data_IF_034172880323
#
_entry.id   IF_034172880323
#
_cell.length_a   1.000
_cell.length_b   1.000
_cell.length_c   1.000
_cell.angle_alpha   90.00
_cell.angle_beta   90.00
_cell.angle_gamma   90.00
#
_symmetry.space_group_name_H-M   'P 1'
#
loop_
_entity.id
_entity.type
_entity.pdbx_description
1 polymer ?
#
# COMPACT_ATOMS: atom_id res chain seq x y z
N UNK A 1 -2.60 17.81 -11.95
CA UNK A 1 -2.53 17.49 -13.22
C UNK A 1 -2.17 16.60 -13.97
N UNK A 2 -1.70 15.07 -13.16
CA UNK A 2 -0.98 14.16 -13.68
C UNK A 2 -1.89 13.11 -12.44
N UNK A 3 -1.88 11.65 -13.72
CA UNK A 3 -2.81 10.74 -13.29
C UNK A 3 -1.98 9.31 -13.59
N UNK A 4 -1.82 7.95 -12.35
CA UNK A 4 -0.97 7.28 -12.89
C UNK A 4 -2.49 6.37 -12.94
N UNK A 5 -1.93 5.33 -13.74
CA UNK A 5 -2.79 4.11 -14.21
C UNK A 5 -1.91 3.11 -13.85
N UNK A 6 -2.27 2.18 -12.83
CA UNK A 6 -0.93 0.67 -12.31
C UNK A 6 -1.85 -0.28 -13.82
N UNK A 7 -1.11 -1.34 -14.82
CA UNK A 7 -1.82 -2.40 -14.91
C UNK A 7 -0.35 -3.46 -14.40
N UNK A 8 -0.83 -3.99 -13.25
CA UNK A 8 0.49 -5.42 -12.76
C UNK A 8 -0.03 -6.71 -13.58
N UNK A 9 -1.32 -7.46 -13.76
CA UNK A 9 -1.54 -8.23 -15.05
C UNK A 9 -2.12 -7.59 -16.73
N UNK A 10 -0.62 -8.89 -16.89
CA UNK A 10 -1.39 -8.46 -18.90
C UNK A 10 0.18 -8.99 -18.99
N UNK A 11 0.19 -8.86 -20.61
CA UNK A 11 1.13 -9.26 -21.54
C UNK A 11 1.85 -8.04 -21.58
N UNK A 12 3.33 -7.55 -21.29
CA UNK A 12 3.95 -6.39 -21.94
C UNK A 12 5.04 -6.98 -22.67
N UNK A 13 5.85 -6.07 -23.42
CA UNK A 13 7.25 -5.75 -24.20
C UNK A 13 8.24 -6.82 -23.56
N UNK A 14 7.96 -7.02 -22.21
CA UNK A 14 9.24 -8.08 -20.92
C UNK A 14 8.67 -9.25 -20.78
N UNK A 15 7.54 -9.51 -20.91
CA UNK A 15 6.85 -11.36 -20.86
C UNK A 15 5.23 -11.11 -20.31
N UNK A 16 5.22 -11.76 -19.86
CA UNK A 16 3.98 -12.39 -18.74
C UNK A 16 3.97 -11.68 -17.56
N UNK A 17 2.56 -10.86 -17.10
CA UNK A 17 2.66 -10.36 -16.19
C UNK A 17 3.77 -9.47 -15.08
N UNK A 18 4.96 -9.09 -16.19
CA UNK A 18 5.68 -7.99 -16.33
C UNK A 18 4.92 -6.66 -15.33
N UNK A 19 4.26 -5.99 -16.03
CA UNK A 19 3.47 -5.06 -15.47
C UNK A 19 3.95 -3.68 -15.97
N UNK A 20 3.38 -2.45 -15.81
CA UNK A 20 3.58 -1.59 -16.24
C UNK A 20 2.61 -0.33 -15.52
N UNK A 21 3.20 0.97 -15.31
CA UNK A 21 2.25 2.08 -15.50
C UNK A 21 2.01 3.29 -16.58
N UNK A 22 1.00 3.61 -16.48
CA UNK A 22 0.41 4.63 -17.81
C UNK A 22 0.09 5.94 -17.01
N UNK A 23 1.13 6.99 -17.00
CA UNK A 23 1.04 8.21 -16.54
C UNK A 23 -0.07 9.30 -17.70
N UNK A 24 -0.69 10.13 -17.38
CA UNK A 24 -1.57 10.80 -18.47
C UNK A 24 -1.38 12.43 -17.19
N UNK A 25 -1.23 13.01 -18.41
CA UNK A 25 -1.89 14.54 -18.06
C UNK A 25 -2.89 15.34 -18.90
N UNK A 26 -3.29 15.99 -17.33
CA UNK A 26 -4.71 16.79 -17.82
C UNK A 26 -4.46 17.63 -18.91
N UNK A 27 -5.52 17.65 -19.97
CA UNK A 27 -5.01 18.83 -21.23
C UNK A 27 -6.14 19.61 -21.24
N UNK A 28 -7.53 19.23 -20.61
CA UNK A 28 -8.22 20.07 -20.46
C UNK A 28 -9.60 19.64 -19.22
N UNK A 29 -10.42 19.88 -19.25
CA UNK A 29 -11.70 19.64 -17.96
C UNK A 29 -11.92 18.12 -18.72
N UNK A 30 -12.05 17.19 -17.82
CA UNK A 30 -11.97 16.16 -18.16
C UNK A 30 -11.58 15.27 -19.40
N UNK A 31 -10.08 16.10 -20.16
CA UNK A 31 -9.59 15.45 -20.77
C UNK A 31 -7.85 15.20 -20.30
N UNK A 32 -7.64 13.65 -20.77
CA UNK A 32 -6.22 13.41 -20.28
C UNK A 32 -5.70 12.80 -21.28
N UNK A 33 -3.97 13.22 -21.46
CA UNK A 33 -3.59 12.66 -22.75
C UNK A 33 -2.37 11.69 -22.33
N UNK A 34 -2.07 10.45 -22.41
CA UNK A 34 -1.04 9.57 -22.33
C UNK A 34 0.28 10.12 -22.25
N UNK A 35 1.54 10.05 -21.59
CA UNK A 35 2.09 10.97 -21.78
C UNK A 35 4.26 10.15 -21.47
N UNK A 36 3.42 9.02 -20.80
CA UNK A 36 4.23 8.28 -20.68
C UNK A 36 3.97 6.99 -20.18
N UNK A 37 5.19 5.88 -20.22
CA UNK A 37 5.03 4.55 -19.85
C UNK A 37 5.86 3.91 -19.41
N UNK A 38 6.16 3.76 -17.54
CA UNK A 38 6.89 3.21 -16.82
C UNK A 38 6.73 2.20 -17.02
N UNK A 39 8.06 1.57 -16.56
CA UNK A 39 8.48 -0.20 -16.64
C UNK A 39 9.07 -0.29 -15.28
N UNK A 40 9.40 -1.33 -14.42
CA UNK A 40 10.52 -1.78 -13.43
C UNK A 40 12.03 -1.71 -14.37
N UNK A 41 13.06 -1.32 -14.35
CA UNK A 41 14.63 -1.04 -15.10
C UNK A 41 14.46 -3.02 -14.95
N UNK A 42 14.52 -3.23 -13.87
CA UNK A 42 14.68 -5.20 -13.93
C UNK A 42 13.70 -6.04 -13.82
N UNK A 43 12.70 -5.55 -14.42
CA UNK A 43 11.45 -6.42 -14.78
C UNK A 43 11.47 -7.47 -15.40
N UNK A 44 10.17 -8.97 -14.69
CA UNK A 44 10.86 -9.92 -14.83
C UNK A 44 8.84 -10.70 -15.01
N UNK A 45 9.05 -11.37 -15.47
CA UNK A 45 7.92 -12.11 -15.62
C UNK A 45 7.45 -12.55 -14.36
N UNK A 46 5.78 -12.12 -14.04
CA UNK A 46 5.03 -12.34 -12.39
C UNK A 46 5.67 -11.16 -11.53
N UNK A 47 6.38 -10.22 -12.04
CA UNK A 47 6.69 -9.40 -10.95
C UNK A 47 5.24 -8.56 -10.33
N UNK A 48 4.36 -8.54 -11.62
CA UNK A 48 2.85 -7.88 -10.67
C UNK A 48 3.00 -6.40 -10.70
N UNK A 49 4.40 -5.53 -11.57
CA UNK A 49 4.48 -4.36 -11.27
C UNK A 49 3.26 -3.36 -12.15
N UNK A 50 3.26 -2.13 -11.13
CA UNK A 50 1.79 -1.16 -11.00
C UNK A 50 0.61 -1.98 -10.67
N UNK A 51 0.81 -3.37 -9.78
CA UNK A 51 -0.12 -3.63 -9.17
C UNK A 51 -0.61 -2.71 -8.21
N UNK A 52 -0.23 -2.08 -7.59
CA UNK A 52 -0.32 -0.64 -6.56
C UNK A 52 0.33 0.60 -6.97
N UNK A 53 -0.31 1.84 -7.34
CA UNK A 53 0.38 2.63 -7.69
C UNK A 53 0.12 4.37 -6.45
N UNK A 54 0.69 4.52 -5.58
CA UNK A 54 0.46 6.17 -5.37
C UNK A 54 1.15 7.42 -5.81
N UNK A 55 1.08 8.62 -5.43
CA UNK A 55 1.83 9.93 -6.15
C UNK A 55 1.79 11.34 -5.40
N UNK A 56 2.83 11.50 -4.75
CA UNK A 56 2.65 12.56 -4.08
C UNK A 56 3.77 13.37 -5.00
N UNK A 57 3.00 15.34 -5.76
CA UNK A 57 3.74 15.95 -6.14
C UNK A 57 4.88 15.13 -7.60
N UNK A 58 6.36 15.26 -7.23
CA UNK A 58 7.01 14.89 -8.47
C UNK A 58 7.05 13.45 -8.32
N UNK A 59 6.96 12.62 -6.85
CA UNK A 59 7.34 11.23 -6.60
C UNK A 59 6.23 10.67 -6.87
N UNK A 60 6.64 9.45 -7.58
CA UNK A 60 5.34 7.84 -7.60
C UNK A 60 6.23 6.71 -7.00
N UNK A 61 5.36 6.45 -6.10
CA UNK A 61 5.18 4.82 -5.77
C UNK A 61 4.65 3.85 -6.28
N UNK A 62 5.55 2.27 -6.67
CA UNK A 62 4.68 1.35 -7.54
C UNK A 62 5.12 -0.01 -6.84
N UNK A 63 4.25 -0.61 -6.32
CA UNK A 63 3.73 -1.40 -5.84
C UNK A 63 4.56 -2.89 -7.04
N UNK A 64 5.23 -3.92 -6.14
CA UNK A 64 5.34 -5.03 -7.30
C UNK A 64 5.18 -6.06 -6.51
N UNK A 65 4.01 -6.99 -6.28
CA UNK A 65 3.90 -7.85 -5.35
C UNK A 65 4.77 -9.22 -5.30
N UNK A 66 5.05 -9.12 -6.62
CA UNK A 66 5.97 -10.67 -7.38
C UNK A 66 5.18 -12.06 -6.72
N UNK A 67 5.24 -12.82 -7.49
CA UNK A 67 4.40 -13.59 -7.60
C UNK A 67 5.63 -15.13 -7.03
N UNK A 68 5.70 -15.43 -5.55
CA UNK A 68 7.20 -16.14 -5.39
C UNK A 68 8.69 -15.49 -5.08
N UNK A 69 8.18 -14.13 -5.22
CA UNK A 69 9.43 -12.97 -4.20
C UNK A 69 8.71 -12.46 -2.95
N UNK A 70 9.56 -11.90 -2.68
CA UNK A 70 9.30 -11.45 -1.22
C UNK A 70 8.59 -9.99 -1.70
N UNK A 71 7.97 -9.37 -3.03
CA UNK A 71 7.64 -8.33 -3.33
C UNK A 71 8.93 -6.88 -3.21
N UNK A 72 8.73 -6.05 -4.11
CA UNK A 72 9.06 -4.58 -4.07
C UNK A 72 8.29 -3.27 -4.37
N UNK A 73 9.06 -2.12 -3.86
CA UNK A 73 8.36 -1.36 -4.83
C UNK A 73 9.12 -0.06 -5.15
N UNK A 74 9.23 0.40 -5.92
CA UNK A 74 9.81 1.17 -6.42
C UNK A 74 9.45 2.35 -6.68
N UNK A 75 10.26 3.25 -7.18
CA UNK A 75 10.53 4.85 -6.78
C UNK A 75 10.92 5.76 -8.18
N UNK A 76 9.62 6.55 -8.73
CA UNK A 76 9.64 7.55 -9.80
C UNK A 76 10.03 8.68 -9.49
N UNK A 77 10.66 9.15 -10.22
CA UNK A 77 10.84 10.60 -9.70
C UNK A 77 10.47 11.65 -11.50
N UNK A 78 9.66 12.66 -11.45
CA UNK A 78 9.55 13.69 -12.35
C UNK A 78 10.29 14.84 -12.30
N UNK A 79 11.70 14.86 -13.62
CA UNK A 79 12.54 15.46 -13.41
C UNK A 79 12.65 16.38 -14.88
N UNK A 80 12.93 17.02 -14.85
CA UNK A 80 13.08 18.25 -16.53
C UNK A 80 11.81 17.06 -17.22
N UNK A 81 10.95 17.20 -17.25
CA UNK A 81 9.93 16.71 -17.87
C UNK A 81 9.87 15.25 -18.37
N UNK A 82 10.42 14.51 -17.68
CA UNK A 82 10.98 12.94 -17.76
C UNK A 82 10.32 12.42 -16.53
N UNK A 83 9.40 11.16 -16.27
CA UNK A 83 9.40 10.03 -15.19
C UNK A 83 10.57 9.53 -15.67
N UNK A 84 11.50 8.63 -13.97
CA UNK A 84 12.54 7.53 -14.09
C UNK A 84 12.60 7.14 -12.76
N UNK A 85 12.99 6.00 -12.87
CA UNK A 85 13.26 5.22 -11.76
C UNK A 85 14.65 5.52 -11.06
N UNK A 86 14.13 6.17 -9.55
CA UNK A 86 14.88 6.57 -8.79
C UNK A 86 15.47 5.63 -8.36
N UNK A 87 14.85 4.39 -7.37
CA UNK A 87 15.05 3.75 -6.58
C UNK A 87 14.12 2.66 -6.81
N UNK A 88 14.82 0.94 -6.49
CA UNK A 88 13.86 -0.16 -5.99
C UNK A 88 14.50 -0.32 -4.43
N UNK A 89 13.43 -0.90 -3.75
CA UNK A 89 13.40 -1.28 -2.66
C UNK A 89 12.66 -1.90 -2.36
N UNK A 90 13.35 -3.19 -1.04
CA UNK A 90 12.92 -4.38 -0.33
C UNK A 90 13.20 -4.29 1.02
N UNK A 91 11.99 -4.92 1.66
CA UNK A 91 11.83 -4.76 3.11
C UNK A 91 13.38 -5.37 3.57
N UNK A 92 13.35 -5.04 4.99
CA UNK A 92 15.16 -5.13 5.26
C UNK A 92 15.20 -6.74 5.83
N UNK A 93 13.76 -7.17 6.21
CA UNK A 93 13.21 -8.41 6.52
C UNK A 93 13.00 -9.56 5.41
N UNK A 94 13.71 -9.04 4.33
CA UNK A 94 12.66 -9.88 3.13
C UNK A 94 12.42 -11.44 3.17
N UNK A 95 11.28 -11.85 3.37
CA UNK A 95 11.14 -13.29 2.85
C UNK A 95 9.87 -13.46 1.44
N UNK A 96 9.89 -14.79 1.28
CA UNK A 96 9.86 -14.75 0.17
C UNK A 96 7.56 -15.29 0.27
N UNK A 97 7.01 -14.66 -0.17
CA UNK A 97 5.79 -14.48 -0.58
C UNK A 97 5.36 -13.46 0.71
N UNK A 98 6.06 -13.16 1.56
CA UNK A 98 5.20 -11.62 2.19
C UNK A 98 4.12 -10.90 1.77
N UNK A 99 4.48 -10.53 0.28
CA UNK A 99 3.66 -9.79 -0.82
C UNK A 99 4.27 -8.20 -0.52
N UNK A 100 5.46 -8.10 -0.33
CA UNK A 100 5.66 -6.68 -0.33
C UNK A 100 5.16 -6.00 -1.20
N UNK A 101 4.49 -4.38 -1.15
CA UNK A 101 4.52 -3.74 -2.06
C UNK A 101 3.21 -4.05 -2.62
N UNK A 102 2.20 -4.94 -2.27
CA UNK A 102 0.58 -5.25 -2.72
C UNK A 102 0.24 -4.01 -2.13
N UNK A 103 -0.12 -3.29 -1.57
CA UNK A 103 -0.45 -2.20 -1.65
C UNK A 103 0.26 -0.85 -0.75
N UNK A 104 0.32 0.32 -1.47
CA UNK A 104 1.32 1.27 -1.63
C UNK A 104 -0.07 2.91 -1.45
N UNK A 105 0.63 3.63 -0.09
CA UNK A 105 0.04 5.09 -0.34
C UNK A 105 1.40 6.06 0.35
N UNK A 106 1.12 7.12 -0.30
CA UNK A 106 2.14 8.63 -0.13
C UNK A 106 1.48 9.53 0.38
N UNK A 107 2.18 10.11 1.36
CA UNK A 107 1.24 11.50 1.86
C UNK A 107 3.45 12.36 1.86
N UNK A 108 3.42 13.49 1.02
CA UNK A 108 4.28 14.52 1.40
C UNK A 108 5.81 13.46 1.34
N UNK A 109 6.58 13.56 2.99
CA UNK A 109 7.79 12.59 2.47
C UNK A 109 8.07 11.24 3.13
N UNK A 110 6.36 10.65 3.26
CA UNK A 110 6.40 9.51 3.67
C UNK A 110 5.31 8.15 2.56
N UNK A 111 5.92 7.17 2.88
CA UNK A 111 5.52 5.99 2.01
C UNK A 111 5.04 5.24 3.29
N UNK A 112 3.96 4.15 3.02
CA UNK A 112 3.35 3.32 3.61
C UNK A 112 3.39 2.18 2.09
N UNK A 113 4.08 0.81 2.35
CA UNK A 113 4.18 -0.32 2.03
C UNK A 113 3.58 -1.18 2.56
N UNK A 114 2.76 -2.82 2.34
CA UNK A 114 2.11 -3.10 2.89
C UNK A 114 2.67 -4.28 2.24
N UNK A 115 2.90 -5.69 3.55
CA UNK A 115 3.25 -6.78 3.57
C UNK A 115 2.51 -7.88 3.99
N UNK A 116 1.23 -8.46 3.26
CA UNK A 116 -0.17 -8.94 4.31
C UNK A 116 0.19 -9.99 4.63
N UNK A 117 1.47 -11.12 4.19
CA UNK A 117 1.89 -12.62 4.26
C UNK A 117 2.87 -12.55 4.99
N UNK A 118 3.15 -10.98 5.81
CA UNK A 118 4.60 -11.41 6.50
C UNK A 118 4.25 -12.14 8.22
N UNK A 119 5.61 -13.35 8.32
CA UNK A 119 5.13 -13.95 9.28
C UNK A 119 5.82 -13.50 10.47
N UNK A 120 6.22 -12.55 10.41
CA UNK A 120 7.18 -12.75 11.92
C UNK A 120 6.48 -12.78 13.32
N UNK A 121 4.96 -12.57 13.34
CA UNK A 121 4.33 -12.47 14.31
C UNK A 121 3.37 -13.37 14.29
N UNK A 122 3.54 -14.35 13.71
CA UNK A 122 2.89 -15.57 13.31
C UNK A 122 2.02 -15.82 11.66
N UNK A 123 2.07 -17.16 11.21
CA UNK A 123 1.51 -17.24 10.16
C UNK A 123 0.78 -15.79 9.26
N UNK A 124 1.37 -15.47 7.96
CA UNK A 124 0.16 -14.62 7.92
C UNK A 124 -0.24 -13.18 8.63
N UNK A 125 0.57 -12.58 10.06
CA UNK A 125 0.03 -12.01 10.80
C UNK A 125 -0.16 -10.85 10.32
N UNK A 126 1.13 -10.68 9.36
CA UNK A 126 1.23 -9.54 8.45
C UNK A 126 1.50 -8.16 8.97
N UNK A 127 2.15 -7.06 7.74
CA UNK A 127 3.03 -6.02 8.26
C UNK A 127 2.70 -5.35 7.06
N UNK A 128 3.08 -3.73 8.19
CA UNK A 128 3.22 -2.44 6.86
C UNK A 128 4.33 -1.87 7.47
N UNK A 129 5.44 -1.13 5.98
CA UNK A 129 6.31 -1.13 6.71
C UNK A 129 6.27 0.78 5.96
N UNK A 130 6.89 1.88 6.82
CA UNK A 130 6.78 2.95 6.22
C UNK A 130 8.33 3.35 6.10
N UNK A 131 8.32 4.58 4.90
CA UNK A 131 9.56 4.64 4.19
C UNK A 131 9.91 6.15 4.25
N UNK A 132 10.96 6.66 4.47
CA UNK A 132 11.17 8.11 4.90
C UNK A 132 12.27 8.42 3.98
N UNK A 133 12.62 9.63 3.40
CA UNK A 133 13.60 10.30 2.83
C UNK A 133 15.29 10.07 4.38
N UNK A 134 16.26 10.21 3.55
CA UNK A 134 17.56 9.84 4.77
C UNK A 134 18.23 11.08 4.11
N UNK A 135 18.88 11.31 4.38
CA UNK A 135 20.13 12.09 3.46
C UNK A 135 21.18 10.52 3.51
N UNK A 136 21.86 10.75 2.19
CA UNK A 136 22.96 9.83 2.05
C UNK A 136 24.20 9.91 3.07
N UNK A 137 25.23 9.45 3.02
CA UNK A 137 26.44 9.28 4.18
C UNK A 137 27.33 10.23 3.45
N UNK A 138 27.06 10.95 2.32
CA UNK A 138 27.84 11.93 1.67
C UNK A 138 27.43 13.29 1.68
N UNK A 139 26.17 13.33 2.25
CA UNK A 139 24.75 14.52 2.80
C UNK A 139 24.85 14.98 1.34
N UNK A 140 24.73 14.61 0.42
CA UNK A 140 24.40 15.39 -0.98
C UNK A 140 23.07 14.71 -1.37
N UNK A 141 22.67 13.64 -1.20
CA UNK A 141 21.19 12.88 -2.17
C UNK A 141 20.45 12.56 -0.97
N UNK A 142 18.98 12.30 -0.94
CA UNK A 142 18.59 11.79 -0.12
C UNK A 142 17.87 10.66 -0.80
N UNK A 143 17.70 9.72 -0.41
CA UNK A 143 17.50 8.00 -0.41
C UNK A 143 15.99 7.92 0.61
N UNK A 144 15.23 7.10 -0.23
CA UNK A 144 14.25 6.79 0.77
C UNK A 144 14.83 5.35 1.30
N UNK A 145 14.46 5.20 2.82
CA UNK A 145 14.98 3.88 3.36
C UNK A 145 13.69 3.62 4.30
N UNK A 146 13.49 2.24 4.76
CA UNK A 146 12.65 1.59 5.66
C UNK A 146 13.00 2.50 6.76
N UNK A 147 12.16 3.20 7.70
CA UNK A 147 12.34 3.82 9.04
C UNK A 147 11.91 2.97 10.10
N UNK A 148 10.30 2.53 9.59
CA UNK A 148 9.83 1.56 10.48
C UNK A 148 9.06 0.49 10.01
N UNK A 149 8.84 -0.31 10.86
CA UNK A 149 7.61 -1.91 10.47
C UNK A 149 6.67 -1.36 11.54
N UNK A 150 5.83 -1.83 10.82
CA UNK A 150 4.50 -1.74 11.83
C UNK A 150 4.00 -2.92 11.67
N UNK A 151 3.03 -3.32 13.20
CA UNK A 151 2.45 -4.66 13.20
C UNK A 151 1.38 -4.08 14.21
N UNK A 152 -0.05 -5.29 14.13
CA UNK A 152 -0.89 -5.05 15.20
C UNK A 152 -0.37 -5.20 16.88
N UNK A 153 -0.56 -4.33 17.29
CA UNK A 153 -0.68 -5.37 18.52
C UNK A 153 -0.69 -6.48 19.25
N UNK A 154 -2.03 -6.55 18.89
CA UNK A 154 -2.67 -7.61 18.97
C UNK A 154 -2.54 -8.71 17.78
N UNK A 155 -1.79 -8.17 17.07
CA UNK A 155 -1.35 -9.65 15.75
C UNK A 155 -1.69 -10.93 16.41
N UNK A 156 -2.43 -11.96 15.50
CA UNK A 156 -2.95 -13.10 15.43
C UNK A 156 -2.59 -13.56 13.67
N UNK A 157 -2.65 -15.32 14.23
CA UNK A 157 -2.19 -15.91 13.19
C UNK A 157 -3.65 -15.44 12.11
N UNK A 158 -3.39 -15.39 10.86
CA UNK A 158 -3.96 -15.11 9.60
C UNK A 158 -4.61 -13.67 9.33
N UNK A 159 -4.46 -13.30 10.54
CA UNK A 159 -5.38 -11.68 10.01
C UNK A 159 -5.09 -10.89 9.35
N UNK A 160 -3.54 -11.39 8.33
CA UNK A 160 -3.64 -10.35 7.34
C UNK A 160 -2.94 -8.57 7.49
N UNK A 161 -2.66 -8.44 8.45
CA UNK A 161 -2.45 -6.91 8.54
C UNK A 161 -1.62 -6.22 7.48
N UNK A 162 -2.07 -5.54 6.92
CA UNK A 162 -1.19 -4.47 5.19
C UNK A 162 -2.01 -5.08 4.32
N UNK A 163 -3.68 -5.45 4.71
CA UNK A 163 -4.09 -6.10 3.36
C UNK A 163 -4.55 -4.69 2.47
N UNK A 164 -4.58 -3.65 3.20
CA UNK A 164 -4.46 -2.13 2.67
C UNK A 164 -4.05 -1.02 3.63
N UNK A 165 -3.31 -0.60 2.45
CA UNK A 165 -3.17 0.92 3.74
C UNK A 165 -3.09 2.08 2.79
N UNK A 166 -3.16 3.24 3.80
CA UNK A 166 -3.31 4.80 3.73
C UNK A 166 -2.93 5.55 4.50
N UNK A 167 -2.45 6.74 3.87
CA UNK A 167 -1.62 7.59 4.44
C UNK A 167 -2.12 9.05 4.10
N UNK A 168 -2.65 10.00 5.41
CA UNK A 168 -3.07 11.46 5.28
C UNK A 168 -2.01 12.06 6.44
N UNK A 169 -0.92 13.12 6.42
CA UNK A 169 -0.58 13.60 7.22
C UNK A 169 0.25 12.45 8.48
N UNK A 170 -0.23 13.25 9.97
CA UNK A 170 0.34 12.73 10.96
C UNK A 170 -0.61 10.99 11.11
N UNK A 171 -1.05 10.24 9.82
CA UNK A 171 -2.36 9.29 10.07
C UNK A 171 -1.66 8.05 9.16
N UNK A 172 -1.54 7.15 9.46
CA UNK A 172 -1.51 5.95 8.77
C UNK A 172 -2.64 4.80 9.43
N UNK A 173 -3.51 4.25 8.39
CA UNK A 173 -4.30 3.43 8.36
C UNK A 173 -4.30 1.93 7.78
N UNK A 174 -4.42 1.31 8.47
CA UNK A 174 -3.81 -0.73 7.85
C UNK A 174 -5.19 -1.17 8.43
N UNK A 175 -5.41 -2.05 6.90
CA UNK A 175 -6.52 -3.51 7.23
C UNK A 175 -6.02 -4.54 7.64
N UNK A 176 -6.54 -4.99 8.22
CA UNK A 176 -6.59 -6.70 8.76
C UNK A 176 -7.92 -7.52 8.03
N UNK A 177 -7.98 -7.64 6.91
CA UNK A 177 -9.20 -7.66 7.06
C UNK A 177 -10.24 -9.36 7.20
N UNK A 178 -9.11 -10.12 7.85
CA UNK A 178 -9.07 -11.75 8.17
C UNK A 178 -9.05 -11.86 9.78
N UNK A 179 -9.14 -10.70 10.55
CA UNK A 179 -9.14 -10.57 11.75
C UNK A 179 -10.13 -10.88 12.62
N UNK A 180 -10.41 -12.07 13.76
CA UNK A 180 -11.34 -12.66 14.08
C UNK A 180 -12.25 -11.95 15.05
N UNK A 181 -11.03 -10.91 15.75
CA UNK A 181 -12.35 -10.58 16.76
C UNK A 181 -13.38 -10.60 17.49
N UNK A 182 -14.38 -10.33 16.41
CA UNK A 182 -15.78 -10.25 16.09
C UNK A 182 -16.67 -11.21 15.68
N UNK A 183 -15.96 -11.49 14.30
CA UNK A 183 -16.58 -13.25 13.97
C UNK A 183 -15.72 -13.46 13.59
N UNK A 184 -15.17 -14.78 13.02
CA UNK A 184 -14.52 -15.34 11.64
C UNK A 184 -14.59 -14.64 10.97
N UNK A 185 -13.43 -14.20 10.74
CA UNK A 185 -12.70 -13.44 8.97
C UNK A 185 -13.55 -12.29 9.37
N UNK A 186 -14.42 -11.63 10.44
CA UNK A 186 -15.02 -9.92 10.73
C UNK A 186 -14.53 -8.96 10.49
N UNK A 187 -12.55 -9.04 10.21
CA UNK A 187 -11.59 -7.91 9.43
C UNK A 187 -11.63 -7.23 11.15
N UNK A 188 -10.50 -5.97 10.79
CA UNK A 188 -10.28 -4.83 11.75
C UNK A 188 -9.66 -3.75 10.74
N UNK A 189 -9.15 -2.91 11.33
CA UNK A 189 -8.46 -1.86 10.93
C UNK A 189 -7.64 -0.83 11.70
N UNK A 190 -6.50 -0.61 11.89
CA UNK A 190 -5.41 -0.22 12.66
C UNK A 190 -5.01 1.36 12.34
N UNK A 191 -5.27 2.20 13.25
CA UNK A 191 -4.76 3.61 13.22
C UNK A 191 -3.21 3.69 13.82
N UNK A 192 -2.51 4.18 13.10
CA UNK A 192 -1.42 4.78 13.50
C UNK A 192 -0.89 6.15 13.74
N UNK A 193 -0.63 6.86 14.59
CA UNK A 193 -0.47 8.51 14.75
C UNK A 193 1.05 8.60 14.67
N UNK A 194 1.65 9.56 14.19
CA UNK A 194 2.91 10.26 14.52
C UNK A 194 3.21 11.10 15.68
N UNK A 195 3.88 10.26 16.59
CA UNK A 195 4.50 11.00 17.71
C UNK A 195 6.06 12.27 17.17
N UNK A 196 5.74 13.32 18.11
CA UNK A 196 6.72 14.41 18.25
C UNK A 196 7.74 13.86 17.85
N UNK A 197 8.49 12.67 18.15
CA UNK A 197 10.01 12.17 17.80
C UNK A 197 9.83 11.45 16.30
N UNK A 198 8.96 11.67 15.17
CA UNK A 198 8.72 11.20 14.05
C UNK A 198 8.31 9.61 13.91
N UNK A 199 7.97 8.70 15.12
CA UNK A 199 7.76 7.38 15.32
C UNK A 199 6.09 7.73 14.71
N UNK A 200 5.76 6.43 14.45
CA UNK A 200 4.24 6.02 13.90
C UNK A 200 4.16 4.80 14.97
N UNK A 201 2.93 4.87 15.92
CA UNK A 201 2.70 4.10 17.06
C UNK A 201 0.89 3.79 17.04
N UNK A 202 0.53 2.67 16.92
CA UNK A 202 -1.14 2.30 17.20
C UNK A 202 -1.57 3.24 17.97
N UNK A 203 -2.70 3.45 17.53
CA UNK A 203 -3.45 4.19 18.32
C UNK A 203 -4.70 3.86 18.43
N UNK A 204 -5.66 3.14 17.77
CA UNK A 204 -6.66 2.91 17.88
C UNK A 204 -6.55 1.50 17.16
N UNK A 205 -7.90 0.37 16.94
CA UNK A 205 -8.46 -0.59 16.44
C UNK A 205 -9.82 0.02 16.56
N UNK A 206 -10.58 -0.63 14.94
CA UNK A 206 -11.75 0.00 14.59
C UNK A 206 -12.04 -1.28 14.05
N UNK A 207 -13.05 -1.90 14.23
CA UNK A 207 -13.91 -2.89 13.90
C UNK A 207 -15.84 -2.16 13.50
N UNK A 208 -15.85 -2.97 13.13
CA UNK A 208 -17.39 -3.08 12.19
C UNK A 208 -18.21 -3.17 13.64
N UNK A 209 -18.98 -2.10 13.91
CA UNK A 209 -19.87 -2.51 15.23
C UNK A 209 -21.27 -3.46 15.18
N UNK A 210 -21.06 -4.20 13.98
CA UNK A 210 -22.29 -5.05 13.53
C UNK A 210 -21.10 -6.48 12.75
N UNK A 211 -20.25 -6.24 12.99
CA UNK A 211 -18.98 -7.19 12.27
C UNK A 211 -19.00 -8.53 12.68
N UNK A 212 -19.65 -9.35 11.53
CA UNK A 212 -19.77 -10.76 11.70
C UNK A 212 -18.89 -11.74 10.80
N UNK A 213 -19.23 -13.35 10.68
CA UNK A 213 -18.64 -14.08 9.69
C UNK A 213 -18.46 -13.49 8.58
N UNK A 214 -16.86 -13.26 7.55
CA UNK A 214 -16.81 -12.92 6.55
C UNK A 214 -17.21 -11.85 6.15
N UNK A 215 -17.22 -10.66 7.07
CA UNK A 215 -17.73 -9.41 6.56
C UNK A 215 -16.00 -8.43 6.19
N UNK A 216 -14.93 -9.04 6.47
CA UNK A 216 -13.45 -8.65 5.82
C UNK A 216 -13.48 -6.86 6.18
N UNK A 217 -13.87 -6.67 7.11
CA UNK A 217 -13.81 -5.42 7.48
C UNK A 217 -12.57 -4.96 7.35
N UNK A 218 -11.77 -3.78 6.88
CA UNK A 218 -10.44 -3.27 6.57
C UNK A 218 -9.71 -3.66 5.49
N UNK A 219 -10.68 -4.50 4.37
CA UNK A 219 -10.47 -4.94 2.86
C UNK A 219 -10.02 -3.64 2.00
N UNK A 220 -10.46 -2.28 2.05
CA UNK A 220 -9.99 -1.17 1.85
C UNK A 220 -9.99 -0.40 2.80
N UNK A 221 -9.31 0.46 2.67
CA UNK A 221 -9.28 2.30 3.99
C UNK A 221 -8.50 3.42 3.30
N UNK A 222 -9.33 4.37 3.45
CA UNK A 222 -8.77 5.62 2.92
C UNK A 222 -8.77 6.65 4.37
N UNK A 223 -7.52 7.62 4.11
CA UNK A 223 -7.67 8.88 5.17
C UNK A 223 -8.04 10.14 4.65
N UNK A 224 -8.42 10.94 4.90
CA UNK A 224 -8.18 12.47 4.58
C UNK A 224 -8.65 13.58 5.90
N UNK A 225 -8.16 13.98 5.90
CA UNK A 225 -7.82 15.04 7.45
C UNK A 225 -8.65 13.95 8.39
N UNK A 226 -9.49 14.85 9.02
CA UNK A 226 -9.74 13.58 10.82
C UNK A 226 -10.70 12.52 9.98
N UNK A 227 -10.63 12.22 8.54
CA UNK A 227 -11.97 11.43 8.60
C UNK A 227 -11.48 9.92 7.91
N UNK A 228 -11.77 9.02 8.71
CA UNK A 228 -11.13 7.85 7.78
C UNK A 228 -12.42 7.27 7.35
N UNK A 229 -12.30 6.12 6.14
CA UNK A 229 -13.44 5.44 5.74
C UNK A 229 -12.66 3.97 5.89
N UNK A 230 -13.33 2.93 5.89
CA UNK A 230 -13.02 1.43 6.36
C UNK A 230 -14.17 0.90 5.16
N UNK A 231 -13.88 -0.05 4.25
CA UNK A 231 -14.47 -0.70 3.10
C UNK A 231 -14.89 -1.84 3.69
N UNK A 232 -15.83 -2.49 3.60
CA UNK A 232 -16.63 -4.38 3.73
C UNK A 232 -16.99 -4.61 1.83
N UNK A 233 -16.72 -5.44 1.37
CA UNK A 233 -16.85 -6.13 0.23
C UNK A 233 -17.75 -7.24 0.24
N UNK A 234 -17.79 -7.49 1.27
CA UNK A 234 -18.62 -8.70 1.36
C UNK A 234 -19.83 -8.55 2.13
N UNK A 235 -20.21 -7.41 2.93
CA UNK A 235 -21.36 -6.95 3.46
C UNK A 235 -22.56 -7.76 3.59
N UNK A 236 -23.28 -8.62 4.03
CA UNK A 236 -24.33 -8.86 3.51
C UNK A 236 -25.76 -8.63 4.75
N UNK A 237 -25.70 -7.46 4.84
CA UNK A 237 -26.68 -6.75 5.64
C UNK A 237 -28.12 -6.63 5.03
N UNK A 238 -27.98 -5.98 3.65
CA UNK A 238 -28.91 -6.00 2.43
C UNK A 238 -29.40 -6.83 1.71
N UNK A 239 -28.00 -7.40 1.32
CA UNK A 239 -27.86 -8.68 0.35
C UNK A 239 -26.98 -9.30 0.59
N UNK A 240 -26.86 -10.88 -0.27
CA UNK A 240 -25.25 -11.16 -0.66
C UNK A 240 -24.15 -10.47 -1.03
N UNK A 241 -22.80 -10.29 -0.25
CA UNK A 241 -21.80 -9.44 -0.51
C UNK A 241 -22.52 -7.80 -1.12
N UNK A 242 -23.47 -7.25 -0.50
CA UNK A 242 -23.94 -5.71 -0.59
C UNK A 242 -22.85 -4.83 -0.49
N UNK A 243 -21.66 -5.20 0.37
CA UNK A 243 -20.58 -4.25 0.55
C UNK A 243 -21.15 -3.25 1.11
N UNK A 244 -19.88 -2.50 2.45
CA UNK A 244 -20.62 -1.67 3.29
C UNK A 244 -19.21 -0.63 3.23
N UNK A 245 -19.54 0.81 3.66
CA UNK A 245 -18.51 2.30 3.90
C UNK A 245 -18.71 2.49 5.42
N UNK A 246 -17.94 2.23 5.92
CA UNK A 246 -17.98 2.78 7.50
C UNK A 246 -17.01 4.27 7.45
N UNK A 247 -17.25 5.17 8.09
CA UNK A 247 -16.68 6.83 7.89
C UNK A 247 -16.50 6.81 9.54
N UNK A 248 -15.26 6.91 9.73
CA UNK A 248 -15.10 7.45 11.09
C UNK A 248 -14.47 8.70 11.57
#
# INVERSE_FOLDING_TARGET
DTMAVGAGDGFDERGVNTGAVYVYSATGPGEWTQVDKLLADDGREYDDFGGAVDLFEDTMVVGSNGMFLPGAVYIFTYRSGRWSQSQKILPDDSAVDDLFGQSVAMFADTIVVSAKWNAERGYRSGAAYVLTRKKTNDGVQEEWVQSQKLTADDAAVQDNFGSSVAIDGDTIVVGAYNDDDKGQESGSAYIFKRNKKGLWKQSRKLVAPDGEYNDWFGNCVAASGDTVVVCNNFDDDRADASGSVYVF
#
